data_IF_929965991804
#
_entry.id   IF_929965991804
#
_cell.length_a   1.000
_cell.length_b   1.000
_cell.length_c   1.000
_cell.angle_alpha   90.00
_cell.angle_beta   90.00
_cell.angle_gamma   90.00
#
_symmetry.space_group_name_H-M   'P 1'
#
loop_
_entity.id
_entity.type
_entity.pdbx_description
1 polymer ?
#
# COMPACT_ATOMS: atom_id res chain seq x y z
N UNK A 1 15.76 -133.46 140.12
CA UNK A 1 14.96 -133.70 140.97
C UNK A 1 14.14 -134.39 141.68
N UNK A 2 14.50 -135.38 142.30
CA UNK A 2 13.77 -136.77 143.04
C UNK A 2 12.60 -136.21 143.79
N UNK A 3 11.22 -136.29 143.15
CA UNK A 3 10.02 -136.02 143.79
C UNK A 3 9.81 -137.46 144.64
N UNK A 4 10.04 -137.33 146.07
CA UNK A 4 9.59 -138.59 146.76
C UNK A 4 8.41 -138.69 147.31
N UNK A 5 8.25 -140.08 146.12
CA UNK A 5 6.19 -140.03 146.54
C UNK A 5 6.30 -140.87 148.31
N UNK A 6 5.90 -139.90 148.87
CA UNK A 6 5.68 -140.92 150.48
C UNK A 6 4.09 -141.79 150.51
N UNK A 7 4.49 -142.84 150.86
CA UNK A 7 3.40 -143.84 150.59
C UNK A 7 2.79 -143.96 152.50
N UNK A 8 1.29 -143.56 152.46
CA UNK A 8 0.92 -143.88 153.78
C UNK A 8 0.91 -145.80 154.18
N UNK A 9 0.88 -146.24 155.18
CA UNK A 9 1.05 -147.42 155.43
C UNK A 9 -0.37 -147.68 156.48
N UNK A 10 -1.00 -148.94 156.02
CA UNK A 10 -1.80 -150.13 156.49
C UNK A 10 -1.97 -150.90 157.11
N UNK A 11 -2.70 -151.71 157.80
CA UNK A 11 -2.02 -152.24 159.13
C UNK A 11 -1.80 -154.43 157.88
N UNK A 12 -1.51 -153.91 156.86
CA UNK A 12 -0.43 -155.12 156.09
C UNK A 12 0.15 -154.13 154.74
N UNK A 13 0.70 -153.19 154.95
CA UNK A 13 1.22 -152.73 153.76
C UNK A 13 0.98 -151.54 153.47
N UNK A 14 1.62 -150.71 152.28
CA UNK A 14 1.76 -149.11 151.79
C UNK A 14 -0.11 -149.18 151.78
N UNK A 15 -0.80 -148.08 151.09
CA UNK A 15 -1.78 -147.50 151.03
C UNK A 15 -2.04 -147.60 149.59
N UNK A 16 -2.54 -148.79 148.72
CA UNK A 16 -2.98 -148.85 147.54
C UNK A 16 -3.13 -148.02 146.49
N UNK A 17 -4.09 -146.84 147.17
CA UNK A 17 -4.35 -145.21 146.66
C UNK A 17 -2.62 -144.27 146.41
N UNK A 18 -1.86 -144.52 146.76
CA UNK A 18 -1.04 -143.48 147.05
C UNK A 18 0.20 -144.35 145.99
N UNK A 19 -0.22 -145.40 146.23
CA UNK A 19 0.80 -146.54 145.57
C UNK A 19 0.69 -146.28 143.69
N UNK A 20 -0.65 -146.23 143.50
CA UNK A 20 -1.31 -146.33 142.16
C UNK A 20 -1.06 -144.94 141.24
N UNK A 21 -1.24 -144.28 142.28
CA UNK A 21 -0.50 -142.72 141.63
C UNK A 21 0.87 -142.72 141.78
N UNK A 22 1.89 -143.13 142.48
CA UNK A 22 2.93 -142.73 142.16
C UNK A 22 3.66 -143.38 140.66
N UNK A 23 2.68 -145.07 140.67
CA UNK A 23 3.11 -146.13 139.46
C UNK A 23 2.15 -145.66 137.92
N UNK A 24 1.60 -144.35 138.30
CA UNK A 24 0.94 -143.58 137.14
C UNK A 24 1.54 -142.65 136.77
N UNK A 25 1.95 -141.91 137.78
CA UNK A 25 3.30 -140.44 137.21
C UNK A 25 4.66 -140.93 137.05
N UNK A 26 4.84 -141.94 137.17
CA UNK A 26 5.92 -142.72 136.90
C UNK A 26 5.95 -143.60 135.64
N UNK A 27 4.71 -143.88 135.15
CA UNK A 27 4.48 -144.22 133.58
C UNK A 27 4.36 -143.48 132.97
N UNK A 28 3.43 -142.48 133.13
CA UNK A 28 3.44 -141.06 132.48
C UNK A 28 5.05 -140.43 132.42
N UNK A 29 5.99 -140.07 133.09
CA UNK A 29 7.13 -139.74 132.54
C UNK A 29 7.95 -140.47 131.93
N UNK A 30 7.89 -141.71 132.06
CA UNK A 30 8.52 -143.03 130.97
C UNK A 30 8.03 -142.68 130.01
N UNK A 31 6.78 -142.28 129.61
CA UNK A 31 6.10 -141.85 128.48
C UNK A 31 6.61 -140.90 127.64
N UNK A 32 6.82 -139.97 128.54
CA UNK A 32 6.91 -139.30 128.13
C UNK A 32 8.22 -138.88 127.64
N UNK A 33 9.17 -139.62 128.66
CA UNK A 33 10.73 -139.21 128.21
C UNK A 33 11.39 -140.75 127.10
N UNK A 34 10.22 -141.30 126.62
CA UNK A 34 10.62 -142.07 125.45
C UNK A 34 9.96 -141.26 124.37
N UNK A 35 8.82 -140.53 124.48
CA UNK A 35 8.58 -139.91 123.18
C UNK A 35 9.47 -138.65 122.95
N UNK A 36 10.56 -138.35 124.03
CA UNK A 36 11.22 -137.07 123.45
C UNK A 36 12.34 -137.50 123.05
N UNK A 37 12.72 -138.81 123.23
CA UNK A 37 13.74 -139.69 122.84
C UNK A 37 13.64 -139.83 121.20
N UNK A 38 11.86 -140.50 121.20
CA UNK A 38 11.74 -141.02 119.43
C UNK A 38 12.15 -139.79 118.49
N UNK A 39 11.21 -138.17 119.71
CA UNK A 39 11.72 -137.16 118.77
C UNK A 39 12.90 -137.07 118.03
N UNK A 40 13.87 -136.46 119.64
CA UNK A 40 14.97 -136.69 119.23
C UNK A 40 15.80 -137.41 118.27
N UNK A 41 15.36 -138.47 118.28
CA UNK A 41 15.93 -140.07 117.57
C UNK A 41 16.22 -139.50 115.83
N UNK A 42 14.49 -138.70 115.66
CA UNK A 42 14.60 -138.33 114.00
C UNK A 42 14.94 -137.03 113.94
N UNK A 43 15.14 -136.30 114.83
CA UNK A 43 15.68 -135.11 114.26
C UNK A 43 17.20 -135.07 114.14
N UNK A 44 17.82 -136.20 114.45
CA UNK A 44 19.03 -136.48 114.44
C UNK A 44 19.11 -137.41 113.29
N UNK A 45 18.20 -138.04 113.06
CA UNK A 45 18.13 -138.61 111.48
C UNK A 45 18.14 -137.56 110.14
N UNK A 46 17.26 -136.49 110.41
CA UNK A 46 17.02 -135.30 109.90
C UNK A 46 18.26 -134.86 109.53
N UNK A 47 18.74 -134.11 111.04
CA UNK A 47 20.23 -133.02 110.74
C UNK A 47 20.79 -134.14 109.37
N UNK A 48 21.17 -135.03 109.90
CA UNK A 48 22.28 -136.07 109.14
C UNK A 48 22.24 -136.41 107.87
N UNK A 49 21.08 -136.25 107.24
CA UNK A 49 20.58 -136.17 105.73
C UNK A 49 21.24 -135.10 105.29
N UNK A 50 20.29 -133.82 106.16
CA UNK A 50 21.07 -132.23 105.63
C UNK A 50 22.71 -131.86 105.79
N UNK A 51 23.43 -132.39 106.65
CA UNK A 51 24.59 -132.43 107.04
C UNK A 51 25.38 -133.04 105.51
N UNK A 52 24.49 -134.44 105.41
CA UNK A 52 25.42 -135.31 104.10
C UNK A 52 24.76 -134.45 102.70
N UNK A 53 24.10 -134.06 103.00
CA UNK A 53 23.38 -133.09 100.89
C UNK A 53 24.47 -132.17 101.30
N UNK A 54 24.86 -130.82 102.50
CA UNK A 54 25.46 -129.73 102.44
C UNK A 54 26.99 -130.53 102.13
N UNK A 55 27.54 -130.93 102.90
CA UNK A 55 28.72 -131.58 102.59
C UNK A 55 28.89 -131.83 101.22
N UNK A 56 28.09 -132.79 100.45
CA UNK A 56 28.06 -132.86 98.81
C UNK A 56 28.12 -132.33 98.15
N UNK A 57 27.20 -131.11 98.51
CA UNK A 57 27.27 -129.61 97.44
C UNK A 57 28.53 -128.90 97.36
N UNK A 58 28.84 -128.78 98.61
CA UNK A 58 30.10 -128.23 99.12
C UNK A 58 31.22 -128.94 98.51
N UNK A 59 31.26 -130.19 97.91
CA UNK A 59 32.65 -131.10 97.66
C UNK A 59 32.33 -130.86 95.99
N UNK A 60 31.07 -130.82 95.47
CA UNK A 60 31.10 -130.84 93.78
C UNK A 60 31.53 -129.01 93.94
N UNK A 61 31.61 -128.25 94.61
CA UNK A 61 31.61 -126.59 94.69
C UNK A 61 33.15 -126.30 94.44
N UNK A 62 33.67 -127.20 95.01
CA UNK A 62 35.39 -127.49 95.41
C UNK A 62 35.83 -127.81 94.98
N UNK A 63 35.61 -129.36 93.99
CA UNK A 63 36.55 -129.14 93.37
C UNK A 63 36.70 -129.14 92.27
N UNK A 64 37.61 -128.81 91.63
CA UNK A 64 38.43 -128.86 90.74
C UNK A 64 37.53 -129.01 89.14
N UNK A 65 36.69 -127.92 88.30
CA UNK A 65 35.94 -128.83 87.23
C UNK A 65 37.28 -129.30 86.64
N UNK A 66 36.07 -130.56 85.84
CA UNK A 66 36.96 -131.83 85.18
C UNK A 66 37.82 -130.87 83.39
N UNK A 67 38.18 -132.03 83.02
CA UNK A 67 38.48 -131.31 81.61
C UNK A 67 37.17 -131.60 80.95
N UNK A 68 36.28 -132.56 81.11
CA UNK A 68 34.97 -132.66 80.52
C UNK A 68 33.95 -131.61 80.51
N UNK A 69 33.83 -131.20 82.30
CA UNK A 69 33.02 -130.06 82.25
C UNK A 69 33.30 -128.87 81.38
N UNK A 70 34.82 -128.39 81.36
CA UNK A 70 35.19 -127.21 80.58
C UNK A 70 34.77 -127.72 79.13
N UNK A 71 34.97 -128.47 78.78
CA UNK A 71 34.53 -128.80 77.20
C UNK A 71 32.99 -129.00 76.86
N UNK A 72 32.01 -129.50 77.89
CA UNK A 72 30.53 -129.09 77.77
C UNK A 72 30.14 -127.41 77.70
N UNK A 73 31.27 -126.42 78.31
CA UNK A 73 30.94 -125.59 78.71
C UNK A 73 31.49 -124.51 77.83
N UNK A 74 32.42 -125.12 77.00
CA UNK A 74 32.66 -124.62 75.78
C UNK A 74 31.73 -124.38 74.53
N UNK A 75 31.32 -126.04 74.62
CA UNK A 75 30.25 -126.02 73.26
C UNK A 75 29.06 -125.46 73.41
N UNK A 76 28.66 -125.06 75.18
CA UNK A 76 27.06 -124.35 75.07
C UNK A 76 27.83 -123.36 74.59
N UNK A 77 28.80 -122.29 74.64
CA UNK A 77 29.51 -120.91 74.53
C UNK A 77 29.54 -120.83 73.04
N UNK A 78 30.07 -121.98 72.30
CA UNK A 78 30.37 -122.10 71.06
C UNK A 78 28.72 -121.85 70.36
N UNK A 79 27.62 -122.68 70.68
CA UNK A 79 26.09 -122.72 70.37
C UNK A 79 25.03 -121.75 70.30
N UNK A 80 25.39 -120.91 71.85
CA UNK A 80 25.03 -119.96 72.12
C UNK A 80 25.83 -118.58 70.76
N UNK A 81 26.83 -119.03 70.84
CA UNK A 81 27.46 -117.96 70.21
C UNK A 81 27.09 -118.39 69.06
N UNK A 82 26.76 -118.90 68.12
CA UNK A 82 26.07 -119.78 66.66
C UNK A 82 24.97 -119.29 66.54
N UNK A 83 24.65 -119.16 68.05
CA UNK A 83 23.11 -119.20 67.37
C UNK A 83 22.93 -117.30 67.30
N UNK A 84 23.61 -116.96 68.27
CA UNK A 84 23.30 -115.26 68.41
C UNK A 84 24.23 -114.69 66.71
N UNK A 85 25.10 -115.29 66.45
CA UNK A 85 25.63 -114.67 64.95
C UNK A 85 25.16 -115.04 63.61
N UNK A 86 23.78 -116.08 63.95
CA UNK A 86 22.82 -116.58 63.45
C UNK A 86 21.45 -115.70 63.39
N UNK A 87 21.60 -115.14 64.75
CA UNK A 87 20.18 -114.32 64.65
C UNK A 87 20.62 -113.10 64.26
N UNK A 88 22.02 -112.38 64.30
CA UNK A 88 22.37 -111.43 63.93
C UNK A 88 22.05 -111.15 62.53
N UNK A 89 22.69 -112.16 61.99
CA UNK A 89 22.83 -112.35 59.97
C UNK A 89 21.58 -112.52 59.69
N UNK A 90 20.23 -113.07 60.59
CA UNK A 90 19.25 -112.43 60.01
C UNK A 90 18.43 -111.58 60.02
N UNK A 91 18.71 -110.55 60.99
CA UNK A 91 18.56 -109.57 61.78
C UNK A 91 19.25 -108.38 60.91
N UNK A 92 19.99 -108.41 60.23
CA UNK A 92 20.82 -107.79 59.56
C UNK A 92 20.59 -107.90 57.76
N UNK A 93 20.05 -109.55 57.61
CA UNK A 93 19.62 -109.58 56.56
C UNK A 93 17.88 -108.95 56.05
N UNK A 94 17.41 -108.86 57.29
CA UNK A 94 16.27 -108.43 57.73
C UNK A 94 16.11 -106.91 57.15
N UNK A 95 17.01 -105.74 57.56
CA UNK A 95 17.39 -104.83 57.89
C UNK A 95 18.07 -104.54 56.64
N UNK A 96 19.22 -104.68 55.79
CA UNK A 96 19.03 -104.70 54.43
C UNK A 96 18.06 -105.13 53.32
N UNK A 97 17.22 -105.82 53.65
CA UNK A 97 15.78 -105.90 52.69
C UNK A 97 15.01 -104.35 52.82
N UNK A 98 14.83 -104.13 54.03
CA UNK A 98 13.67 -103.03 54.44
C UNK A 98 14.38 -101.68 54.11
N UNK A 99 15.40 -101.43 54.36
CA UNK A 99 16.49 -100.67 53.44
C UNK A 99 16.18 -100.59 52.50
N UNK A 100 16.18 -101.48 51.50
CA UNK A 100 16.01 -101.63 50.29
C UNK A 100 14.75 -101.59 49.56
N UNK A 101 14.17 -101.86 50.17
CA UNK A 101 12.62 -101.59 49.92
C UNK A 101 12.34 -100.48 49.84
N UNK A 102 12.48 -99.91 51.27
CA UNK A 102 12.24 -98.37 51.31
C UNK A 102 13.00 -97.38 50.77
N UNK A 103 14.24 -97.81 49.86
CA UNK A 103 14.93 -96.82 49.06
C UNK A 103 14.68 -97.45 47.64
N UNK A 104 13.75 -98.08 47.50
CA UNK A 104 13.39 -98.73 46.05
C UNK A 104 11.76 -97.74 45.94
N UNK A 105 10.81 -97.82 47.12
CA UNK A 105 10.01 -97.19 47.04
C UNK A 105 9.88 -95.76 46.96
N UNK A 106 11.27 -95.00 47.86
CA UNK A 106 11.66 -93.75 47.65
C UNK A 106 12.19 -93.39 46.38
N UNK A 107 12.71 -93.90 45.89
CA UNK A 107 13.26 -93.82 44.30
C UNK A 107 11.74 -93.76 43.78
N UNK A 108 11.44 -94.76 43.57
CA UNK A 108 9.42 -95.05 42.58
C UNK A 108 8.96 -93.49 42.58
N UNK A 109 8.93 -93.14 44.20
CA UNK A 109 7.80 -91.43 44.02
C UNK A 109 8.69 -90.47 43.81
N UNK A 110 9.73 -90.55 44.13
CA UNK A 110 10.76 -89.33 43.20
C UNK A 110 10.80 -89.75 42.16
N UNK A 111 10.97 -90.47 41.15
CA UNK A 111 10.56 -90.64 40.00
C UNK A 111 9.45 -90.11 39.69
N UNK A 112 8.44 -90.79 40.01
CA UNK A 112 6.83 -90.50 39.32
C UNK A 112 6.73 -88.90 39.67
N UNK A 113 6.79 -88.51 41.03
CA UNK A 113 6.76 -87.09 41.15
C UNK A 113 7.89 -85.90 40.23
N UNK A 114 9.09 -86.82 39.54
CA UNK A 114 9.75 -86.15 39.03
C UNK A 114 8.85 -85.56 37.28
N UNK A 115 8.74 -86.84 36.78
CA UNK A 115 8.52 -86.92 35.56
C UNK A 115 6.50 -86.54 35.32
N UNK A 116 5.84 -86.12 36.71
CA UNK A 116 4.62 -85.22 36.69
C UNK A 116 5.04 -84.02 36.94
N UNK A 117 5.82 -83.43 37.55
CA UNK A 117 6.61 -82.02 37.02
C UNK A 117 7.51 -81.52 36.24
N UNK A 118 7.87 -82.65 35.49
CA UNK A 118 8.68 -82.28 34.00
C UNK A 118 7.90 -81.87 33.18
N UNK A 119 6.63 -83.07 33.08
CA UNK A 119 5.31 -83.07 31.86
C UNK A 119 4.57 -81.68 32.45
N UNK A 120 4.44 -81.21 33.50
CA UNK A 120 3.42 -79.98 34.01
C UNK A 120 4.20 -78.50 33.25
N UNK A 121 5.33 -78.95 33.61
CA UNK A 121 6.38 -77.78 32.87
C UNK A 121 6.51 -77.78 31.34
N UNK A 122 6.43 -78.16 30.95
CA UNK A 122 6.73 -78.46 29.15
C UNK A 122 5.45 -78.31 28.61
N UNK A 123 4.18 -79.02 29.38
CA UNK A 123 3.00 -77.90 29.04
C UNK A 123 2.74 -77.24 29.09
N UNK A 124 3.09 -76.19 30.70
CA UNK A 124 3.23 -74.40 30.46
C UNK A 124 4.15 -73.94 29.56
N UNK A 125 4.82 -74.29 29.33
CA UNK A 125 6.27 -73.90 28.49
C UNK A 125 5.25 -74.12 27.06
N UNK A 126 5.00 -74.93 26.60
CA UNK A 126 4.61 -75.00 25.19
C UNK A 126 3.40 -74.43 24.91
N UNK A 127 2.12 -74.24 25.90
CA UNK A 127 1.42 -73.31 25.92
C UNK A 127 1.67 -71.52 26.11
N UNK A 128 2.95 -71.29 26.96
CA UNK A 128 3.54 -70.16 26.68
C UNK A 128 4.08 -69.77 25.64
N UNK A 129 4.53 -70.85 25.13
CA UNK A 129 5.30 -70.34 23.80
C UNK A 129 4.37 -70.31 22.26
N UNK A 130 3.32 -71.21 22.36
CA UNK A 130 1.87 -70.93 21.67
C UNK A 130 0.98 -69.45 22.07
N UNK A 131 1.29 -69.16 23.44
CA UNK A 131 0.74 -67.43 23.09
C UNK A 131 1.29 -66.27 22.86
N UNK A 132 2.75 -66.51 22.91
CA UNK A 132 4.00 -65.63 22.32
C UNK A 132 3.42 -66.05 20.65
N UNK A 133 3.49 -67.01 20.14
CA UNK A 133 3.67 -67.33 18.99
C UNK A 133 2.43 -66.32 18.30
N UNK A 134 0.80 -66.74 18.65
CA UNK A 134 -0.20 -66.02 18.54
C UNK A 134 -0.46 -64.33 18.43
N UNK A 135 0.16 -64.20 19.95
CA UNK A 135 0.49 -62.61 20.15
C UNK A 135 1.34 -62.11 19.23
N UNK A 136 2.37 -62.74 18.62
CA UNK A 136 3.23 -62.08 17.68
C UNK A 136 3.04 -62.13 16.61
N UNK A 137 2.19 -63.29 16.40
CA UNK A 137 1.73 -63.21 14.63
C UNK A 137 0.72 -61.62 14.75
N UNK A 138 -0.39 -61.82 15.91
CA UNK A 138 -1.37 -60.82 15.46
C UNK A 138 -0.96 -59.51 15.68
N UNK A 139 0.06 -59.10 16.34
CA UNK A 139 0.69 -57.48 16.21
C UNK A 139 1.71 -57.74 14.72
N UNK A 140 1.83 -58.76 13.86
CA UNK A 140 2.73 -58.62 12.86
C UNK A 140 1.48 -58.06 12.00
N UNK A 141 0.31 -58.96 12.08
CA UNK A 141 -0.75 -59.17 10.98
C UNK A 141 -1.47 -57.27 11.02
N UNK A 142 -1.64 -56.89 12.62
CA UNK A 142 -2.00 -55.55 12.64
C UNK A 142 -1.27 -54.48 12.45
N UNK A 143 0.49 -54.72 12.38
CA UNK A 143 1.11 -53.55 11.96
C UNK A 143 1.28 -53.07 10.20
N UNK A 144 1.48 -54.28 10.02
CA UNK A 144 1.50 -54.40 8.14
C UNK A 144 0.34 -54.42 8.09
N UNK A 145 -1.03 -54.43 8.21
CA UNK A 145 -2.62 -53.68 7.63
C UNK A 145 -1.93 -52.80 8.08
N UNK A 146 -1.79 -52.17 9.27
CA UNK A 146 -1.61 -50.33 9.38
C UNK A 146 -1.04 -49.79 8.71
N UNK A 147 0.65 -50.31 8.30
CA UNK A 147 1.09 -49.63 7.40
C UNK A 147 0.57 -49.77 5.83
N UNK A 148 0.00 -50.65 5.36
CA UNK A 148 -0.54 -50.75 4.27
C UNK A 148 -1.52 -49.73 3.95
N UNK A 149 -2.94 -49.52 5.00
CA UNK A 149 -3.81 -48.67 5.41
C UNK A 149 -3.00 -47.33 4.95
N UNK A 150 -2.36 -47.11 5.73
CA UNK A 150 -1.60 -45.47 5.64
C UNK A 150 -0.58 -45.43 4.36
N UNK A 151 -0.08 -46.42 3.62
CA UNK A 151 0.51 -46.23 2.44
C UNK A 151 -0.99 -45.93 1.62
N UNK A 152 -1.77 -46.83 1.52
CA UNK A 152 -3.49 -46.36 0.56
C UNK A 152 -3.66 -45.14 0.63
N UNK A 153 -3.71 -44.93 1.90
CA UNK A 153 -4.13 -43.18 2.14
C UNK A 153 -3.03 -42.58 1.84
N UNK A 154 -1.92 -42.29 1.85
CA UNK A 154 -1.09 -41.41 1.29
C UNK A 154 -1.01 -41.71 -0.21
N UNK A 155 -0.68 -42.59 -0.99
CA UNK A 155 -1.01 -42.90 -2.36
C UNK A 155 -2.34 -42.08 -2.83
N UNK A 156 -3.30 -42.15 -2.01
CA UNK A 156 -4.56 -41.65 -2.17
C UNK A 156 -4.92 -40.02 -2.87
N UNK A 157 -3.99 -39.46 -1.43
CA UNK A 157 -3.87 -38.32 -0.85
C UNK A 157 -2.38 -37.20 -1.89
N UNK A 158 -1.96 -38.18 -2.63
CA UNK A 158 -0.92 -37.93 -3.26
C UNK A 158 -1.78 -37.83 -4.98
N UNK A 159 -2.62 -38.64 -5.48
CA UNK A 159 -3.50 -38.65 -6.51
C UNK A 159 -4.19 -37.41 -7.00
N UNK A 160 -4.88 -37.33 -5.36
CA UNK A 160 -6.14 -35.93 -5.17
C UNK A 160 -5.04 -34.81 -5.46
N UNK A 161 -3.86 -34.34 -4.79
CA UNK A 161 -3.00 -33.13 -4.84
C UNK A 161 -2.31 -32.66 -6.58
N UNK A 162 -1.81 -34.15 -7.05
CA UNK A 162 -2.03 -34.61 -8.46
C UNK A 162 -3.14 -33.68 -9.51
N UNK A 163 -4.34 -34.54 -9.27
CA UNK A 163 -5.13 -34.24 -10.11
C UNK A 163 -5.48 -32.09 -9.27
N UNK A 164 -5.43 -31.75 -8.29
CA UNK A 164 -5.79 -30.46 -7.66
C UNK A 164 -4.54 -29.62 -8.55
N UNK A 165 -3.42 -29.96 -8.88
CA UNK A 165 -2.69 -29.15 -9.92
C UNK A 165 -2.97 -29.02 -11.16
N UNK A 166 -3.38 -30.22 -11.66
CA UNK A 166 -3.70 -30.23 -13.30
C UNK A 166 -4.37 -29.57 -13.29
N UNK A 167 -5.96 -29.18 -11.86
CA UNK A 167 -6.92 -28.55 -12.56
C UNK A 167 -7.05 -27.23 -12.50
N UNK A 168 -5.93 -26.44 -10.93
CA UNK A 168 -4.95 -25.27 -11.26
C UNK A 168 -4.40 -24.60 -12.53
N UNK A 169 -3.51 -25.17 -12.63
CA UNK A 169 -2.91 -24.96 -14.09
C UNK A 169 -4.00 -24.86 -15.62
N UNK A 170 -4.63 -26.29 -15.55
CA UNK A 170 -5.56 -26.07 -16.55
C UNK A 170 -6.65 -24.27 -16.77
N UNK A 171 -6.87 -24.00 -15.30
CA UNK A 171 -7.41 -22.99 -14.56
C UNK A 171 -6.78 -21.90 -15.15
N UNK A 172 -5.34 -21.71 -15.05
CA UNK A 172 -4.52 -20.89 -15.21
C UNK A 172 -3.81 -20.45 -16.33
N UNK A 173 -4.08 -21.85 -17.34
CA UNK A 173 -3.91 -21.32 -18.21
C UNK A 173 -5.33 -21.01 -19.48
N UNK A 174 -5.90 -21.25 -19.04
CA UNK A 174 -7.63 -20.54 -19.39
C UNK A 174 -7.62 -19.43 -19.09
N UNK A 175 -7.10 -18.36 -17.84
CA UNK A 175 -7.47 -17.68 -17.76
C UNK A 175 -6.07 -16.95 -17.99
N UNK A 176 -5.52 -17.02 -18.33
CA UNK A 176 -3.73 -16.21 -19.28
C UNK A 176 -4.32 -16.05 -20.54
N UNK A 177 -4.93 -17.33 -21.36
CA UNK A 177 -5.37 -17.01 -22.28
C UNK A 177 -6.28 -15.92 -22.70
N UNK A 178 -7.12 -15.83 -21.63
CA UNK A 178 -8.44 -14.98 -22.06
C UNK A 178 -8.38 -13.32 -21.90
N UNK A 179 -7.52 -13.17 -20.53
CA UNK A 179 -6.16 -12.24 -20.58
C UNK A 179 -5.49 -11.91 -21.59
N UNK A 180 -4.86 -12.38 -22.30
CA UNK A 180 -4.01 -11.86 -23.53
C UNK A 180 -4.90 -11.77 -24.69
N UNK A 181 -6.04 -12.52 -25.23
CA UNK A 181 -7.11 -12.02 -25.65
C UNK A 181 -7.68 -10.90 -25.82
N UNK A 182 -8.31 -10.43 -24.63
CA UNK A 182 -8.85 -9.50 -24.18
C UNK A 182 -7.98 -8.19 -24.18
N UNK A 183 -6.64 -8.33 -23.98
CA UNK A 183 -5.51 -7.19 -24.10
C UNK A 183 -5.17 -7.12 -25.31
N UNK A 184 -5.25 -8.35 -26.15
CA UNK A 184 -5.40 -7.76 -27.93
C UNK A 184 -6.50 -7.33 -28.44
N UNK A 185 -7.77 -7.93 -28.00
CA UNK A 185 -8.85 -6.85 -28.19
C UNK A 185 -8.91 -5.61 -28.30
N UNK A 186 -8.64 -5.63 -26.71
CA UNK A 186 -8.69 -3.52 -26.77
C UNK A 186 -6.93 -2.91 -27.17
N UNK A 187 -6.22 -3.02 -27.55
CA UNK A 187 -4.99 -3.39 -28.45
C UNK A 187 -5.56 -2.56 -29.71
N UNK A 188 -6.34 -3.75 -30.63
CA UNK A 188 -6.91 -3.68 -31.79
C UNK A 188 -8.02 -2.15 -31.88
N UNK A 189 -8.66 -2.56 -30.78
CA UNK A 189 -9.46 -1.23 -31.01
C UNK A 189 -9.38 -0.07 -30.66
N UNK A 190 -7.79 0.51 -29.78
CA UNK A 190 -7.57 1.71 -29.48
C UNK A 190 -6.71 1.97 -31.11
N UNK A 191 -5.81 0.95 -31.66
CA UNK A 191 -4.95 1.51 -33.02
C UNK A 191 -5.97 1.58 -33.94
N UNK A 192 -7.62 1.15 -34.18
CA UNK A 192 -8.37 1.78 -34.81
C UNK A 192 -8.94 3.37 -34.73
N UNK A 193 -9.32 2.94 -33.38
CA UNK A 193 -9.83 4.88 -32.69
C UNK A 193 -8.71 5.46 -33.20
N UNK A 194 -7.23 5.11 -32.95
CA UNK A 194 -6.31 6.38 -33.10
C UNK A 194 -6.14 6.54 -34.80
N UNK A 195 -6.06 5.51 -35.72
CA UNK A 195 -6.55 5.72 -36.84
C UNK A 195 -7.70 6.68 -37.45
N UNK A 196 -8.80 6.32 -37.01
CA UNK A 196 -9.60 6.98 -36.88
C UNK A 196 -9.49 8.98 -36.93
N UNK A 197 -9.13 9.17 -35.49
CA UNK A 197 -8.86 10.19 -34.48
C UNK A 197 -7.49 11.16 -35.84
N UNK A 198 -6.90 9.83 -36.21
CA UNK A 198 -5.43 11.25 -37.26
C UNK A 198 -5.98 11.21 -38.47
N UNK A 199 -6.93 10.12 -38.92
CA UNK A 199 -7.74 10.45 -40.52
C UNK A 199 -8.64 11.85 -39.84
N UNK A 200 -9.63 11.67 -39.19
CA UNK A 200 -10.16 13.01 -38.52
C UNK A 200 -9.34 14.63 -38.36
N UNK A 201 -7.95 14.22 -37.71
CA UNK A 201 -7.43 15.17 -37.68
C UNK A 201 -6.88 16.02 -39.02
N UNK A 202 -6.50 15.02 -39.75
CA UNK A 202 -5.66 15.37 -40.86
C UNK A 202 -6.52 16.07 -41.86
N UNK A 203 -8.19 15.53 -41.64
CA UNK A 203 -9.29 15.93 -42.63
C UNK A 203 -9.61 17.27 -42.22
N UNK A 204 -9.57 17.45 -40.45
CA UNK A 204 -10.05 19.20 -40.11
C UNK A 204 -8.95 20.19 -40.29
N UNK A 205 -7.31 19.90 -40.49
CA UNK A 205 -6.47 20.29 -40.74
C UNK A 205 -6.62 20.63 -42.62
N UNK A 206 -6.95 20.16 -43.03
CA UNK A 206 -6.60 20.13 -44.57
C UNK A 206 -7.80 21.43 -44.99
N UNK A 207 -8.99 21.25 -43.94
CA UNK A 207 -10.16 21.95 -44.13
C UNK A 207 -10.09 23.42 -43.81
N UNK A 208 -8.93 23.15 -42.33
CA UNK A 208 -8.85 25.06 -41.98
C UNK A 208 -7.86 25.36 -42.86
N UNK A 209 -7.22 24.62 -43.14
CA UNK A 209 -5.61 25.18 -44.51
C UNK A 209 -6.96 26.30 -45.76
N UNK A 210 -7.65 24.80 -45.93
CA UNK A 210 -8.87 25.33 -47.00
C UNK A 210 -9.40 26.93 -46.82
N UNK A 211 -9.87 27.00 -45.31
CA UNK A 211 -10.65 28.37 -44.95
C UNK A 211 -9.97 29.29 -44.33
N UNK A 212 -8.50 29.34 -44.45
CA UNK A 212 -7.56 29.97 -44.27
C UNK A 212 -7.44 30.48 -45.59
N UNK A 213 -7.13 29.76 -46.80
CA UNK A 213 -6.59 30.14 -48.03
C UNK A 213 -7.83 31.10 -48.84
N UNK A 214 -8.96 30.52 -48.82
CA UNK A 214 -10.32 31.21 -49.18
C UNK A 214 -10.40 32.36 -48.40
N UNK A 215 -10.33 32.48 -46.94
CA UNK A 215 -10.45 33.94 -46.54
C UNK A 215 -9.17 34.87 -46.69
N UNK A 216 -7.86 34.39 -46.74
CA UNK A 216 -6.59 35.01 -47.37
C UNK A 216 -6.67 35.72 -48.85
N UNK A 217 -7.36 34.68 -49.50
CA UNK A 217 -7.73 35.31 -50.92
C UNK A 217 -9.06 36.16 -51.02
N UNK A 218 -9.90 35.71 -50.32
CA UNK A 218 -11.11 37.05 -49.86
C UNK A 218 -10.17 38.39 -49.39
N UNK A 219 -9.53 38.00 -48.74
CA UNK A 219 -8.75 39.40 -48.17
C UNK A 219 -8.25 40.32 -48.90
N UNK A 220 -7.09 39.67 -49.74
CA UNK A 220 -6.67 40.27 -50.73
C UNK A 220 -7.34 40.51 -52.05
N UNK A 221 -7.97 40.44 -52.67
CA UNK A 221 -8.78 40.84 -53.41
C UNK A 221 -9.74 42.16 -53.21
N UNK A 222 -10.22 41.54 -51.78
CA UNK A 222 -10.78 43.35 -50.81
C UNK A 222 -9.64 44.56 -50.49
N UNK A 223 -8.41 43.83 -50.58
CA UNK A 223 -7.91 44.89 -50.18
C UNK A 223 -7.09 46.01 -51.98
N UNK A 224 -6.96 44.75 -52.84
CA UNK A 224 -7.09 44.94 -54.06
C UNK A 224 -8.51 45.95 -54.60
N UNK A 225 -9.66 45.54 -54.72
CA UNK A 225 -10.70 46.39 -55.20
C UNK A 225 -10.42 47.69 -54.15
N UNK A 226 -10.19 47.99 -52.84
CA UNK A 226 -9.92 49.30 -51.93
C UNK A 226 -8.62 49.86 -52.26
N UNK A 227 -7.64 49.42 -52.87
CA UNK A 227 -6.68 50.12 -53.25
C UNK A 227 -6.98 50.88 -54.71
N UNK A 228 -7.55 49.90 -55.80
CA UNK A 228 -8.28 50.79 -57.08
C UNK A 228 -9.40 51.87 -56.81
N UNK A 229 -10.27 51.80 -55.79
CA UNK A 229 -10.87 52.73 -55.48
C UNK A 229 -10.73 53.68 -54.97
N UNK A 230 -9.05 53.83 -53.80
CA UNK A 230 -8.77 54.41 -53.48
C UNK A 230 -7.98 55.44 -54.85
N UNK A 231 -7.15 54.93 -55.40
CA UNK A 231 -6.39 54.94 -56.53
C UNK A 231 -7.75 55.98 -58.01
N UNK A 232 -8.62 55.23 -57.97
CA UNK A 232 -9.48 55.89 -58.65
C UNK A 232 -9.99 57.42 -58.23
N UNK A 233 -10.08 57.26 -56.72
CA UNK A 233 -11.02 58.19 -56.14
C UNK A 233 -9.57 59.74 -55.70
N UNK A 234 -8.05 59.05 -56.08
CA UNK A 234 -7.38 59.83 -55.98
C UNK A 234 -6.68 60.74 -57.21
N UNK A 235 -7.52 60.19 -58.24
CA UNK A 235 -7.42 60.40 -59.62
C UNK A 235 -8.66 61.45 -59.98
N UNK A 236 -9.61 61.43 -59.46
CA UNK A 236 -10.99 62.24 -59.53
C UNK A 236 -10.33 63.51 -59.15
N UNK A 237 -10.09 63.21 -57.65
CA UNK A 237 -9.18 64.62 -56.72
C UNK A 237 -8.38 65.35 -57.61
N UNK A 238 -7.45 64.86 -57.87
CA UNK A 238 -6.08 65.23 -58.84
C UNK A 238 -6.81 66.05 -59.73
N UNK A 239 -7.88 65.33 -60.81
CA UNK A 239 -8.61 65.81 -61.97
C UNK A 239 -9.11 67.17 -61.70
N UNK A 240 -9.87 66.90 -60.50
CA UNK A 240 -10.73 68.30 -59.84
C UNK A 240 -10.06 69.34 -59.53
N UNK A 241 -8.93 69.23 -58.81
CA UNK A 241 -7.71 70.38 -58.22
C UNK A 241 -6.97 70.85 -59.29
N UNK A 242 -7.02 70.01 -60.58
CA UNK A 242 -6.27 70.42 -61.74
C UNK A 242 -7.36 71.45 -62.71
N UNK A 243 -8.84 70.82 -62.47
CA UNK A 243 -9.35 71.54 -63.16
C UNK A 243 -9.64 73.18 -62.34
N UNK A 244 -9.88 72.81 -61.42
CA UNK A 244 -9.65 74.33 -60.60
C UNK A 244 -8.82 75.39 -60.74
N UNK A 245 -7.53 74.78 -60.95
CA UNK A 245 -5.99 75.17 -61.32
C UNK A 245 -6.69 76.38 -62.48
N UNK A 246 -6.96 75.38 -63.80
CA UNK A 246 -6.88 75.92 -64.88
C UNK A 246 -8.06 77.00 -64.93
N UNK A 247 -9.44 76.57 -64.05
CA UNK A 247 -10.39 77.84 -64.18
C UNK A 247 -9.99 79.15 -63.38
N UNK A 248 -9.24 79.08 -62.19
CA UNK A 248 -8.55 79.98 -61.47
C UNK A 248 -7.75 80.63 -62.29
N UNK A 249 -6.70 80.16 -63.29
CA UNK A 249 -5.94 80.35 -64.16
C UNK A 249 -6.40 81.95 -65.33
N UNK A 250 -7.90 81.03 -66.01
CA UNK A 250 -8.34 81.58 -66.55
C UNK A 250 -9.41 83.17 -65.79
N UNK A 251 -9.79 82.73 -64.27
CA UNK A 251 -10.12 84.37 -64.03
C UNK A 251 -9.30 84.78 -63.72
N UNK A 252 -7.82 84.18 -63.66
CA UNK A 252 -7.18 85.41 -63.08
C UNK A 252 -6.64 86.23 -64.71
N UNK A 253 -6.23 85.48 -65.44
CA UNK A 253 -6.38 86.18 -67.07
C UNK A 253 -7.47 86.85 -67.48
N UNK A 254 -8.79 86.83 -66.58
CA UNK A 254 -9.90 87.47 -67.62
C UNK A 254 -9.85 88.68 -66.46
N UNK A 255 -9.06 88.57 -65.11
CA UNK A 255 -8.77 90.13 -64.40
C UNK A 255 -7.77 90.80 -64.79
N UNK A 256 -6.85 90.09 -65.51
CA UNK A 256 -5.85 91.16 -66.09
C UNK A 256 -6.11 91.40 -67.44
N UNK A 257 -6.84 90.62 -67.93
CA UNK A 257 -7.50 91.01 -69.31
C UNK A 257 -8.51 92.56 -69.26
N UNK A 258 -9.45 92.36 -68.16
CA UNK A 258 -10.38 93.58 -67.38
C UNK A 258 -9.46 94.96 -67.10
N UNK A 259 -8.32 94.38 -66.00
CA UNK A 259 -7.27 95.48 -65.69
C UNK A 259 -6.88 96.67 -66.95
N UNK A 260 -6.21 95.36 -68.19
CA UNK A 260 -5.94 96.40 -69.16
C UNK A 260 -6.49 96.81 -69.62
N UNK A 261 -8.15 96.71 -69.84
CA UNK A 261 -8.87 97.46 -70.88
C UNK A 261 -9.55 98.45 -69.95
N UNK A 262 -9.82 98.23 -68.43
CA UNK A 262 -9.74 99.41 -67.70
C UNK A 262 -8.97 100.67 -67.49
N UNK A 263 -7.46 100.10 -67.53
CA UNK A 263 -6.01 101.21 -67.68
C UNK A 263 -6.38 101.72 -69.00
N UNK A 264 -6.89 101.31 -70.06
CA UNK A 264 -6.57 101.52 -71.33
C UNK A 264 -8.13 102.91 -71.48
N UNK A 265 -9.30 102.51 -71.11
CA UNK A 265 -10.05 103.62 -71.14
C UNK A 265 -9.96 104.91 -69.98
N UNK A 266 -9.04 104.54 -69.12
CA UNK A 266 -8.67 105.38 -68.15
C UNK A 266 -7.84 106.08 -68.92
N UNK A 267 -6.72 105.75 -69.50
CA UNK A 267 -6.19 106.18 -70.12
C UNK A 267 -6.56 107.23 -71.54
N UNK A 268 -6.95 106.54 -72.19
CA UNK A 268 -8.22 107.02 -73.59
C UNK A 268 -8.96 108.62 -72.62
N UNK A 269 -9.63 108.36 -71.38
CA UNK A 269 -10.55 109.40 -71.01
C UNK A 269 -9.68 110.25 -70.06
N UNK A 270 -8.77 110.22 -69.55
CA UNK A 270 -7.16 110.95 -69.16
C UNK A 270 -6.95 111.81 -70.28
N UNK A 271 -6.75 111.74 -71.43
CA UNK A 271 -5.89 111.72 -72.67
C UNK A 271 -7.31 112.92 -73.23
N UNK A 272 -8.83 112.41 -73.04
CA UNK A 272 -9.43 113.44 -73.87
C UNK A 272 -9.90 114.37 -73.13
N UNK A 273 -10.19 114.64 -71.81
CA UNK A 273 -10.26 115.28 -70.62
C UNK A 273 -9.01 116.28 -70.52
N UNK A 274 -7.62 116.15 -70.93
CA UNK A 274 -6.50 117.05 -71.07
C UNK A 274 -7.00 117.72 -72.68
N UNK A 275 -7.10 117.05 -73.89
CA UNK A 275 -7.30 117.79 -74.74
C UNK A 275 -8.80 118.91 -74.51
N UNK A 276 -9.81 118.36 -74.32
CA UNK A 276 -10.79 119.13 -73.88
C UNK A 276 -10.71 120.48 -72.63
N UNK A 277 -10.22 120.37 -71.88
CA UNK A 277 -9.16 121.25 -71.08
C UNK A 277 -8.21 122.44 -71.96
N UNK A 278 -7.61 121.39 -72.56
CA UNK A 278 -6.48 122.59 -73.57
C UNK A 278 -7.31 123.10 -74.64
N UNK A 279 -8.48 122.54 -75.05
CA UNK A 279 -9.23 123.67 -76.40
C UNK A 279 -10.34 124.22 -75.59
N UNK A 280 -10.86 124.29 -73.74
CA UNK A 280 -11.42 125.10 -73.36
C UNK A 280 -10.70 126.70 -73.32
N UNK A 281 -8.98 126.00 -72.54
CA UNK A 281 -8.26 127.29 -72.54
C UNK A 281 -7.94 128.24 -73.35
N UNK A 282 -7.66 127.14 -74.86
CA UNK A 282 -7.37 127.88 -76.02
C UNK A 282 -8.81 129.06 -76.43
N UNK A 283 -10.36 128.36 -76.24
CA UNK A 283 -11.50 129.45 -76.33
C UNK A 283 -11.40 130.23 -75.75
N UNK A 284 -11.10 130.41 -74.46
CA UNK A 284 -11.15 131.22 -73.10
C UNK A 284 -9.74 132.54 -73.88
N UNK A 285 -8.79 132.10 -74.12
CA UNK A 285 -7.66 133.39 -74.90
C UNK A 285 -8.47 134.02 -76.03
N UNK A 286 -8.98 132.56 -77.15
CA UNK A 286 -9.29 133.77 -77.98
C UNK A 286 -10.23 134.53 -77.94
N UNK A 287 -10.93 134.17 -76.99
CA UNK A 287 -12.64 135.48 -76.53
C UNK A 287 -12.16 136.65 -75.84
N UNK A 288 -11.19 136.36 -74.90
CA UNK A 288 -10.13 137.53 -74.33
C UNK A 288 -9.67 138.68 -75.66
N UNK A 289 -8.81 137.90 -76.54
CA UNK A 289 -8.66 138.86 -77.99
C UNK A 289 -9.05 139.47 -78.23
N UNK A 290 -10.51 138.61 -79.17
CA UNK A 290 -11.26 139.23 -79.51
C UNK A 290 -12.10 140.59 -78.89
N UNK A 291 -12.54 140.29 -77.34
CA UNK A 291 -12.95 141.16 -76.79
C UNK A 291 -11.70 142.32 -76.78
N UNK A 292 -10.94 142.37 -76.59
CA UNK A 292 -9.84 143.10 -76.79
C UNK A 292 -9.70 144.15 -78.01
N UNK A 293 -9.52 143.53 -79.11
CA UNK A 293 -9.77 143.77 -80.48
C UNK A 293 -10.65 145.15 -80.62
N UNK A 294 -12.58 144.35 -80.23
CA UNK A 294 -13.81 144.95 -80.52
C UNK A 294 -13.18 145.94 -79.59
N UNK A 295 -12.69 146.13 -78.37
CA UNK A 295 -12.60 147.24 -77.44
C UNK A 295 -12.06 148.71 -78.21
N UNK A 296 -10.91 148.57 -78.57
CA UNK A 296 -9.66 149.04 -79.41
C UNK A 296 -10.40 149.71 -80.03
N UNK A 297 -11.25 148.70 -81.32
CA UNK A 297 -12.23 149.40 -82.58
C UNK A 297 -13.07 150.44 -82.00
N UNK A 298 -13.66 150.36 -80.87
CA UNK A 298 -14.81 151.00 -80.78
C UNK A 298 -13.99 152.23 -80.04
N UNK A 299 -12.87 152.30 -79.65
CA UNK A 299 -12.17 153.53 -78.89
C UNK A 299 -11.31 154.04 -79.78
N UNK A 300 -10.96 153.67 -81.00
CA UNK A 300 -10.52 154.48 -82.55
C UNK A 300 -12.07 154.98 -83.38
N UNK A 301 -13.15 154.20 -83.17
CA UNK A 301 -14.22 155.26 -83.68
C UNK A 301 -14.53 156.19 -83.10
N UNK A 302 -14.79 156.24 -81.93
CA UNK A 302 -15.22 157.56 -80.73
C UNK A 302 -14.52 158.35 -80.75
N UNK A 303 -13.05 158.47 -81.05
CA UNK A 303 -12.05 159.21 -81.74
C UNK A 303 -12.11 159.89 -82.44
N UNK A 304 -12.18 159.23 -83.55
CA UNK A 304 -12.51 159.72 -85.09
C UNK A 304 -14.12 160.66 -85.05
N UNK A 305 -14.98 160.40 -84.64
CA UNK A 305 -15.90 161.16 -84.81
C UNK A 305 -15.95 162.63 -83.31
N UNK A 306 -15.26 162.12 -82.79
CA UNK A 306 -15.22 163.56 -81.69
C UNK A 306 -14.42 164.77 -82.50
N UNK A 307 -13.36 164.06 -83.16
CA UNK A 307 -12.66 164.85 -83.86
C UNK A 307 -13.03 165.49 -85.26
N UNK A 308 -13.99 164.65 -85.96
CA UNK A 308 -14.93 165.21 -87.01
C UNK A 308 -16.19 166.39 -86.43
N UNK A 309 -16.29 166.08 -85.26
CA UNK A 309 -17.22 167.24 -84.76
C UNK A 309 -16.74 168.15 -84.68
N UNK A 310 -15.15 168.30 -84.18
CA UNK A 310 -14.61 169.25 -83.78
C UNK A 310 -14.42 170.73 -85.20
N UNK A 311 -13.79 169.22 -86.00
CA UNK A 311 -13.89 169.98 -87.26
C UNK A 311 -14.38 170.43 -88.05
N UNK A 312 -15.84 170.08 -88.23
CA UNK A 312 -17.29 170.54 -88.92
C UNK A 312 -17.83 172.18 -87.65
N UNK A 313 -17.18 171.95 -86.56
CA UNK A 313 -17.70 173.34 -85.73
C UNK A 313 -16.69 174.29 -86.23
N UNK A 314 -15.75 174.22 -86.34
CA UNK A 314 -14.53 175.15 -86.78
C UNK A 314 -14.77 175.65 -88.27
N UNK A 315 -15.06 174.58 -89.40
CA UNK A 315 -15.18 174.81 -90.56
C UNK A 315 -16.67 175.57 -90.72
N UNK A 316 -17.52 175.46 -90.27
CA UNK A 316 -19.11 176.49 -90.33
C UNK A 316 -18.65 177.96 -89.75
N UNK A 317 -17.63 178.03 -88.78
CA UNK A 317 -17.83 179.48 -88.38
C UNK A 317 -16.58 180.22 -89.09
N UNK A 318 -15.69 179.35 -90.01
CA UNK A 318 -15.45 179.98 -90.61
C UNK A 318 -15.55 180.49 -92.18
N UNK A 319 -16.85 179.15 -92.34
CA UNK A 319 -18.09 179.98 -93.87
C UNK A 319 -18.85 180.90 -93.29
N UNK A 320 -19.25 180.76 -92.21
CA UNK A 320 -20.14 182.20 -91.57
C UNK A 320 -19.33 183.74 -91.96
N UNK A 321 -17.31 183.72 -91.62
CA UNK A 321 -17.20 184.44 -92.06
C UNK A 321 -16.77 185.02 -93.15
N UNK A 322 -16.47 183.91 -93.82
CA UNK A 322 -16.22 184.51 -95.10
C UNK A 322 -17.65 184.73 -96.06
N UNK A 323 -18.79 184.48 -96.05
CA UNK A 323 -20.18 184.68 -96.78
C UNK A 323 -20.54 186.28 -96.08
N UNK A 324 -20.33 186.47 -94.74
CA UNK A 324 -20.43 187.66 -94.42
C UNK A 324 -19.40 188.93 -95.13
N UNK A 325 -17.97 188.59 -95.62
CA UNK A 325 -17.03 189.30 -96.48
C UNK A 325 -17.87 188.82 -97.84
N UNK A 326 -17.43 187.69 -98.45
CA UNK A 326 -18.24 187.77 -99.69
C UNK A 326 -19.43 188.58 -100.32
N UNK A 327 -20.44 189.12 -99.03
CA UNK A 327 -21.60 189.46 -99.71
C UNK A 327 -21.37 191.26 -99.65
N UNK A 328 -20.43 191.37 -98.72
CA UNK A 328 -19.53 192.84 -98.75
C UNK A 328 -18.58 193.45 -99.65
N UNK A 329 -18.09 192.16 -100.57
CA UNK A 329 -16.92 192.30 -101.54
C UNK A 329 -17.20 192.22 -102.69
N UNK A 330 -18.47 191.21 -102.80
CA UNK A 330 -19.02 191.21 -104.13
C UNK A 330 -19.79 192.27 -104.12
N UNK A 331 -19.46 193.12 -104.66
CA UNK A 331 -18.48 193.96 -105.97
C UNK A 331 -19.85 194.86 -106.41
N UNK A 332 -20.08 195.83 -105.84
CA UNK A 332 -19.13 197.17 -104.91
C UNK A 332 -18.73 197.85 -106.78
N UNK A 333 -18.29 196.69 -107.55
CA UNK A 333 -18.04 197.00 -109.29
C UNK A 333 -18.58 196.70 -110.42
N UNK A 334 -19.77 195.76 -110.44
CA UNK A 334 -20.48 194.86 -111.40
C UNK A 334 -21.89 195.80 -111.67
N UNK A 335 -22.36 196.83 -110.50
CA UNK A 335 -22.82 197.87 -111.24
C UNK A 335 -22.40 198.98 -110.17
N UNK A 336 -22.01 199.82 -110.41
CA UNK A 336 -21.35 200.92 -109.60
C UNK A 336 -22.20 201.34 -108.61
N UNK A 337 -21.44 200.89 -106.82
CA UNK A 337 -21.70 202.12 -106.19
C UNK A 337 -21.52 201.43 -104.94
N UNK A 338 -19.50 201.83 -104.05
CA UNK A 338 -19.79 201.92 -102.60
C UNK A 338 -18.80 201.19 -102.63
N UNK A 339 -17.86 201.46 -101.63
CA UNK A 339 -17.10 200.35 -101.01
C UNK A 339 -16.92 200.27 -99.84
N UNK A 340 -16.86 199.58 -98.71
CA UNK A 340 -16.15 199.52 -97.21
C UNK A 340 -16.56 198.19 -96.43
N UNK A 341 -15.47 197.66 -96.93
CA UNK A 341 -14.40 197.20 -95.83
C UNK A 341 -14.88 197.63 -94.32
N UNK A 342 -14.51 196.12 -93.27
CA UNK A 342 -13.66 196.05 -92.40
C UNK A 342 -14.33 195.35 -91.33
N UNK A 343 -13.64 194.73 -90.73
CA UNK A 343 -12.38 194.92 -89.94
C UNK A 343 -13.14 195.63 -88.73
N UNK A 344 -13.06 195.82 -87.11
CA UNK A 344 -11.56 195.23 -86.42
C UNK A 344 -12.12 195.12 -84.88
N UNK A 345 -11.71 194.09 -84.03
CA UNK A 345 -10.74 194.71 -83.40
C UNK A 345 -10.63 193.53 -81.93
N UNK A 346 -9.47 192.81 -82.19
CA UNK A 346 -8.84 193.45 -81.22
C UNK A 346 -8.71 192.82 -79.70
N UNK A 347 -7.80 192.81 -79.06
CA UNK A 347 -6.88 191.76 -77.94
C UNK A 347 -7.31 192.22 -76.66
N UNK A 348 -6.29 191.75 -75.76
CA UNK A 348 -5.82 191.89 -74.56
C UNK A 348 -5.64 191.38 -73.40
N UNK A 349 -5.08 190.57 -73.33
CA UNK A 349 -4.13 190.78 -71.82
C UNK A 349 -4.51 190.20 -70.40
N UNK A 350 -3.80 188.88 -69.83
CA UNK A 350 -4.30 189.19 -67.98
C UNK A 350 -3.64 187.59 -67.88
N UNK A 351 -2.71 187.07 -67.22
CA UNK A 351 -2.12 186.43 -66.26
C UNK A 351 -2.30 184.88 -66.77
#
# INVERSE_FOLDING_TARGET
MSENIEFRTAKRGFEPSDVDRAFAQITSRIANAQELRDGAEKDIERLNRELHEARTAVKRANSKPTFSDLGAAFEQTLRVAEEQAGKLLQDASAEVSMVRDSAKSDADRIQVSSERQAHKLLTEAEKRSEKIREDSTKRSTDLVGGAEAQLAAANAALVAAAQSIEAIEKKASADTREILDNAKLQTDQAHREMATLRDLNTRDQLRIEREIAVTREKAVRENERLADETSTYIAEILADAQAQVVEAERKANQLVAEAESLSSKTHQESDLLRRTAQETAAGIISRAQDRAQALNNQTSKYKTKVLAEAAMTIANLEEARLRILDFNTELSAMDTDDPANATQEEPVVSF
#
